data_IF_339871131043
#
_entry.id   IF_339871131043
#
_cell.length_a   1.000
_cell.length_b   1.000
_cell.length_c   1.000
_cell.angle_alpha   90.00
_cell.angle_beta   90.00
_cell.angle_gamma   90.00
#
_symmetry.space_group_name_H-M   'P 1'
#
loop_
_entity.id
_entity.type
_entity.pdbx_description
1 polymer ?
#
# COMPACT_ATOMS: atom_id res chain seq x y z
N UNK A 1 5.42 13.24 -3.61
CA UNK A 1 5.19 13.67 -1.70
C UNK A 1 6.49 13.39 -0.86
N UNK A 2 6.82 14.51 -0.49
CA UNK A 2 7.71 14.66 0.37
C UNK A 2 7.36 14.15 2.10
N UNK A 3 8.44 12.89 2.37
CA UNK A 3 8.71 11.79 3.62
C UNK A 3 8.01 13.03 4.84
N UNK A 4 7.70 13.04 5.65
CA UNK A 4 7.85 13.76 6.70
C UNK A 4 8.89 13.27 7.97
N UNK A 5 10.48 13.12 7.42
CA UNK A 5 11.08 12.49 8.24
C UNK A 5 11.33 14.00 8.80
N UNK A 6 11.44 13.53 10.14
CA UNK A 6 12.87 14.72 11.29
C UNK A 6 14.27 14.81 10.78
N UNK A 7 14.55 15.39 10.46
CA UNK A 7 16.02 15.87 10.24
C UNK A 7 16.88 15.84 11.75
N UNK A 8 18.29 15.50 12.01
CA UNK A 8 19.04 16.41 13.21
C UNK A 8 18.88 17.48 13.55
N UNK A 9 18.93 18.42 12.38
CA UNK A 9 18.97 20.38 12.83
C UNK A 9 17.16 20.16 13.06
N UNK A 10 16.06 19.48 12.40
CA UNK A 10 15.61 19.98 12.80
C UNK A 10 14.80 19.76 14.97
N UNK A 11 15.42 18.26 14.85
CA UNK A 11 15.60 17.62 16.47
C UNK A 11 16.45 18.44 16.97
N UNK A 12 17.40 19.54 17.06
CA UNK A 12 18.13 20.09 17.78
C UNK A 12 17.41 21.64 17.85
N UNK A 13 16.55 21.58 16.81
CA UNK A 13 16.13 23.22 16.82
C UNK A 13 14.51 22.93 17.79
N UNK A 14 13.88 21.68 17.98
CA UNK A 14 13.07 21.91 18.73
C UNK A 14 13.51 21.30 20.30
N UNK A 15 14.18 20.80 20.76
CA UNK A 15 15.38 20.77 22.03
C UNK A 15 15.92 21.69 22.31
N UNK A 16 16.30 22.93 21.49
CA UNK A 16 16.57 24.23 22.12
C UNK A 16 15.09 25.06 22.43
N UNK A 17 14.15 25.15 21.35
CA UNK A 17 12.97 25.68 22.03
C UNK A 17 12.10 25.37 23.07
N UNK A 18 11.98 23.73 23.15
CA UNK A 18 11.26 23.49 24.41
C UNK A 18 12.39 23.46 25.95
N UNK A 19 13.66 22.99 25.65
CA UNK A 19 14.38 23.26 27.18
C UNK A 19 14.95 24.15 27.11
N UNK A 20 15.75 25.20 26.41
CA UNK A 20 16.51 26.40 26.38
C UNK A 20 15.52 27.49 26.46
N UNK A 21 14.86 27.53 25.70
CA UNK A 21 13.86 28.88 25.37
C UNK A 21 12.63 28.55 26.13
N UNK A 22 12.34 27.48 26.59
CA UNK A 22 10.97 27.06 27.41
C UNK A 22 9.72 27.53 26.40
N UNK A 23 9.40 27.38 25.21
CA UNK A 23 8.62 28.39 24.50
C UNK A 23 7.40 26.52 25.21
N UNK A 24 5.90 27.45 24.48
CA UNK A 24 5.01 26.41 24.60
C UNK A 24 5.04 25.85 23.52
N UNK A 25 4.82 24.58 23.05
CA UNK A 25 4.40 23.76 22.07
C UNK A 25 3.89 24.27 21.02
N UNK A 26 2.41 24.72 21.91
CA UNK A 26 1.28 25.20 21.12
C UNK A 26 2.02 26.40 19.91
N UNK A 27 3.11 26.91 20.30
CA UNK A 27 3.93 28.19 19.25
C UNK A 27 4.63 27.80 18.50
N UNK A 28 5.53 26.54 18.83
CA UNK A 28 6.48 25.88 17.89
C UNK A 28 6.13 25.57 17.21
N UNK A 29 6.91 26.53 16.22
CA UNK A 29 6.69 25.95 14.39
C UNK A 29 8.44 24.90 14.10
N UNK A 30 8.49 24.08 13.26
CA UNK A 30 9.80 23.59 13.13
C UNK A 30 9.88 23.07 11.80
N UNK A 31 10.30 23.32 10.86
CA UNK A 31 10.18 23.43 9.21
C UNK A 31 8.79 23.44 9.34
N UNK A 32 8.81 21.93 8.29
CA UNK A 32 7.17 21.59 7.51
C UNK A 32 6.65 21.01 8.38
N UNK A 33 7.15 20.65 9.68
CA UNK A 33 6.29 19.73 10.66
C UNK A 33 4.61 20.38 11.33
N UNK A 34 3.84 19.83 11.45
CA UNK A 34 2.21 20.42 11.92
C UNK A 34 2.50 19.99 13.33
N UNK A 35 1.62 20.54 14.38
CA UNK A 35 1.43 20.94 15.98
C UNK A 35 1.39 19.35 16.32
N UNK A 36 0.72 18.47 15.76
CA UNK A 36 0.72 16.92 16.12
C UNK A 36 2.23 16.09 15.97
N UNK A 37 2.79 16.46 14.76
CA UNK A 37 4.14 15.83 14.59
C UNK A 37 5.08 16.51 15.48
N UNK A 38 5.04 17.98 15.93
CA UNK A 38 6.05 18.10 16.95
C UNK A 38 5.43 17.64 18.10
N UNK A 39 4.19 17.18 18.88
CA UNK A 39 4.37 17.09 19.75
C UNK A 39 4.31 15.47 20.15
N UNK A 40 4.35 14.48 19.39
CA UNK A 40 4.47 13.39 18.73
C UNK A 40 6.37 12.86 19.48
N UNK A 41 6.89 14.15 18.26
CA UNK A 41 8.63 14.11 18.44
C UNK A 41 9.10 14.16 19.55
N UNK A 42 8.22 15.86 20.11
CA UNK A 42 8.90 16.05 21.69
C UNK A 42 8.46 15.22 22.52
N UNK A 43 7.60 13.71 22.85
CA UNK A 43 7.63 13.11 23.70
C UNK A 43 8.16 12.09 23.70
N UNK A 44 8.44 11.64 22.40
CA UNK A 44 9.65 10.58 21.81
C UNK A 44 10.89 11.08 21.91
N UNK A 45 11.59 12.23 22.73
CA UNK A 45 13.14 13.03 22.80
C UNK A 45 12.64 12.86 24.82
N UNK A 46 11.28 12.92 25.05
CA UNK A 46 11.32 13.03 26.60
C UNK A 46 11.02 14.55 27.28
N UNK A 47 11.16 15.45 26.61
CA UNK A 47 10.98 16.56 26.74
C UNK A 47 9.96 17.37 27.82
N UNK A 48 8.81 16.54 27.19
CA UNK A 48 7.30 16.74 27.99
C UNK A 48 7.46 15.79 28.88
N UNK A 49 7.78 16.61 30.77
CA UNK A 49 7.43 15.67 31.25
C UNK A 49 6.06 14.93 31.71
N UNK A 50 5.46 15.49 31.45
CA UNK A 50 3.78 15.41 31.60
C UNK A 50 2.93 14.76 30.11
N UNK A 51 3.41 13.38 30.25
CA UNK A 51 1.96 13.11 29.41
C UNK A 51 1.14 13.49 29.86
N UNK A 52 -0.17 13.77 29.09
CA UNK A 52 -1.45 14.05 29.85
C UNK A 52 -2.42 13.25 30.33
N UNK A 53 -2.29 13.28 31.52
CA UNK A 53 -2.68 12.28 32.39
C UNK A 53 -3.65 11.25 31.30
N UNK A 54 -3.65 10.10 31.55
CA UNK A 54 -4.81 9.42 31.27
C UNK A 54 -5.92 9.16 31.87
N UNK A 55 -6.80 9.90 31.77
CA UNK A 55 -8.58 10.31 31.95
C UNK A 55 -9.09 8.73 31.63
N UNK A 56 -9.49 8.15 32.67
CA UNK A 56 -10.33 6.80 32.71
C UNK A 56 -11.75 7.70 32.25
N UNK A 57 -12.63 6.91 31.67
CA UNK A 57 -14.09 6.89 31.05
C UNK A 57 -14.90 7.05 32.06
N UNK A 58 -15.15 7.79 33.31
CA UNK A 58 -16.46 7.93 34.27
C UNK A 58 -17.59 6.98 33.51
N UNK A 59 -18.45 6.42 34.77
CA UNK A 59 -19.60 5.78 34.21
C UNK A 59 -20.43 6.82 33.72
N UNK A 60 -20.23 7.99 34.64
CA UNK A 60 -21.53 9.04 33.64
C UNK A 60 -21.48 9.57 32.21
N UNK A 61 -20.02 9.71 31.96
CA UNK A 61 -19.42 10.15 30.72
C UNK A 61 -19.92 9.33 29.61
N UNK A 62 -20.11 7.69 29.81
CA UNK A 62 -19.91 6.59 29.47
C UNK A 62 -21.67 6.63 29.14
N UNK A 63 -22.15 6.80 30.11
CA UNK A 63 -23.86 6.91 29.99
C UNK A 63 -24.41 8.08 29.08
N UNK A 64 -23.66 9.42 29.26
CA UNK A 64 -23.79 10.50 28.23
C UNK A 64 -24.01 10.63 27.25
N UNK A 65 -23.22 9.50 26.57
CA UNK A 65 -22.72 8.98 24.83
C UNK A 65 -23.84 8.57 24.98
N UNK A 66 -24.70 7.60 25.55
CA UNK A 66 -25.78 6.78 25.21
C UNK A 66 -26.86 7.59 24.95
N UNK A 67 -26.90 8.72 25.88
CA UNK A 67 -28.18 9.33 26.04
C UNK A 67 -28.48 10.40 24.66
N UNK A 68 -26.90 10.81 24.69
CA UNK A 68 -26.83 11.52 22.91
C UNK A 68 -27.30 10.34 22.00
N UNK A 69 -26.82 9.73 21.86
CA UNK A 69 -26.97 8.73 20.86
C UNK A 69 -28.61 8.24 20.35
N UNK A 70 -29.19 8.01 21.79
CA UNK A 70 -30.85 7.88 21.77
C UNK A 70 -31.60 9.21 21.55
N UNK A 71 -30.84 10.59 21.57
CA UNK A 71 -31.22 11.67 20.82
C UNK A 71 -30.96 11.96 19.40
N UNK A 72 -30.30 11.13 19.09
CA UNK A 72 -30.11 11.26 17.60
C UNK A 72 -28.68 11.86 17.22
N UNK A 73 -27.93 12.43 17.71
CA UNK A 73 -26.85 12.46 17.67
C UNK A 73 -25.60 11.71 17.27
N UNK A 74 -24.78 11.85 16.22
CA UNK A 74 -24.11 11.19 15.30
C UNK A 74 -22.76 11.47 16.17
N UNK A 75 -22.06 10.44 16.52
CA UNK A 75 -20.43 10.49 17.37
C UNK A 75 -19.63 12.01 16.70
N UNK A 76 -19.72 12.49 15.14
CA UNK A 76 -19.28 13.66 14.68
C UNK A 76 -19.60 14.73 14.98
N UNK A 77 -21.15 14.97 15.40
CA UNK A 77 -21.43 15.97 15.94
C UNK A 77 -21.34 15.91 17.51
N UNK A 78 -21.31 15.25 18.36
CA UNK A 78 -20.99 15.16 19.39
C UNK A 78 -19.54 15.84 19.70
N UNK A 79 -18.90 15.54 18.13
CA UNK A 79 -16.99 16.36 18.48
C UNK A 79 -16.97 17.79 18.46
N UNK A 80 -18.02 18.15 17.16
CA UNK A 80 -17.77 19.36 16.61
C UNK A 80 -19.06 20.47 17.88
N UNK A 81 -19.88 19.84 18.00
CA UNK A 81 -20.40 20.50 19.30
C UNK A 81 -20.10 20.46 20.42
N UNK A 82 -18.92 20.11 20.88
CA UNK A 82 -18.14 19.53 22.05
C UNK A 82 -19.35 19.36 23.20
N UNK A 83 -20.58 18.47 22.96
CA UNK A 83 -21.29 18.38 23.87
C UNK A 83 -21.10 17.66 24.86
N UNK A 84 -19.70 16.80 25.48
CA UNK A 84 -18.85 16.34 26.13
C UNK A 84 -18.36 17.23 27.48
N UNK A 85 -18.60 17.42 27.98
CA UNK A 85 -18.08 19.24 28.31
C UNK A 85 -16.93 18.61 29.68
N UNK A 86 -17.16 17.67 30.22
CA UNK A 86 -16.33 17.83 31.63
C UNK A 86 -15.96 15.63 31.97
N UNK A 87 -14.69 15.73 32.33
CA UNK A 87 -13.68 16.66 31.64
C UNK A 87 -13.29 16.42 30.05
N UNK A 88 -13.28 17.50 29.30
CA UNK A 88 -13.13 17.33 27.72
C UNK A 88 -12.24 16.18 27.21
N UNK A 89 -12.74 15.65 26.49
CA UNK A 89 -12.21 14.67 25.69
C UNK A 89 -12.03 14.84 24.24
N UNK A 90 -10.41 14.23 23.67
CA UNK A 90 -10.24 14.40 22.48
C UNK A 90 -10.93 13.83 21.14
N UNK A 91 -11.30 14.22 20.24
CA UNK A 91 -12.26 13.80 19.48
C UNK A 91 -11.81 12.13 18.92
N UNK A 92 -10.38 11.61 19.13
CA UNK A 92 -10.16 10.35 19.16
C UNK A 92 -10.27 9.45 19.81
N UNK A 93 -10.72 9.67 21.41
CA UNK A 93 -10.98 9.18 22.45
C UNK A 93 -12.61 9.31 22.48
N UNK A 94 -12.95 9.81 22.16
CA UNK A 94 -14.55 9.83 21.89
C UNK A 94 -15.09 9.00 20.77
N UNK A 95 -14.17 9.04 19.81
CA UNK A 95 -14.57 7.96 18.61
C UNK A 95 -14.42 6.54 19.28
N UNK A 96 -13.37 6.42 19.76
CA UNK A 96 -12.66 4.85 20.56
C UNK A 96 -13.71 4.35 21.06
N UNK A 97 -14.12 5.72 22.36
CA UNK A 97 -15.37 5.11 23.86
C UNK A 97 -17.03 5.04 22.49
N UNK A 98 -17.48 5.65 21.76
CA UNK A 98 -18.49 5.16 21.11
C UNK A 98 -18.25 3.93 20.71
N UNK A 99 -17.22 3.64 19.96
CA UNK A 99 -17.40 2.29 19.25
C UNK A 99 -17.18 0.78 20.08
N UNK A 100 -16.30 1.32 21.44
CA UNK A 100 -16.43 0.50 22.77
C UNK A 100 -17.65 -0.12 23.37
N UNK A 101 -18.71 1.64 23.44
CA UNK A 101 -20.10 1.06 23.88
C UNK A 101 -20.81 0.81 22.87
N UNK A 102 -20.56 0.27 22.09
CA UNK A 102 -21.71 -0.32 20.03
C UNK A 102 -22.13 0.59 19.95
N UNK A 103 -21.95 2.07 19.95
CA UNK A 103 -22.78 3.03 19.53
C UNK A 103 -22.79 2.98 18.18
N UNK A 104 -21.50 2.76 17.18
CA UNK A 104 -21.50 2.87 16.21
C UNK A 104 -22.43 1.90 15.52
N UNK A 105 -22.36 2.24 14.22
CA UNK A 105 -22.90 1.16 12.93
C UNK A 105 -22.84 -0.48 13.44
N UNK A 106 -23.76 -1.19 13.69
CA UNK A 106 -24.22 -2.73 13.57
C UNK A 106 -23.16 -3.51 13.35
N UNK A 107 -22.70 -3.26 12.10
CA UNK A 107 -21.65 -4.07 11.55
C UNK A 107 -20.16 -4.21 12.23
N UNK A 108 -19.63 -2.95 12.66
CA UNK A 108 -18.64 -2.74 13.94
C UNK A 108 -19.30 -3.45 15.28
N UNK A 109 -20.18 -3.25 16.33
CA UNK A 109 -20.68 -3.65 16.99
C UNK A 109 -20.54 -5.12 17.15
N UNK A 110 -20.93 -5.94 15.94
CA UNK A 110 -21.17 -7.37 15.66
C UNK A 110 -19.84 -8.29 15.84
N UNK A 111 -18.91 -7.22 14.76
CA UNK A 111 -17.15 -7.43 15.01
C UNK A 111 -16.81 -7.48 16.51
N UNK A 112 -17.17 -6.75 17.59
CA UNK A 112 -16.93 -6.55 18.89
C UNK A 112 -17.76 -7.87 19.58
N UNK A 113 -18.91 -8.33 19.32
CA UNK A 113 -19.35 -9.62 19.62
C UNK A 113 -19.51 -10.44 19.15
N UNK A 114 -18.65 -10.93 18.37
CA UNK A 114 -17.70 -12.06 17.62
C UNK A 114 -16.61 -12.10 18.37
N UNK A 115 -16.27 -11.49 19.82
CA UNK A 115 -15.04 -11.71 20.67
C UNK A 115 -14.91 -13.15 20.88
N UNK A 116 -14.41 -14.07 21.22
CA UNK A 116 -14.50 -15.29 21.51
C UNK A 116 -14.60 -15.06 22.89
N UNK A 117 -15.36 -16.02 23.38
CA UNK A 117 -15.58 -15.71 25.00
C UNK A 117 -14.86 -16.69 25.80
N UNK A 118 -13.81 -16.95 26.26
CA UNK A 118 -12.82 -17.76 26.91
C UNK A 118 -13.71 -18.43 28.12
N UNK A 119 -14.16 -19.66 27.89
CA UNK A 119 -14.58 -20.41 28.89
C UNK A 119 -13.50 -20.58 30.32
N UNK A 120 -13.86 -21.17 31.42
CA UNK A 120 -13.09 -21.22 32.80
C UNK A 120 -11.97 -22.44 31.94
N UNK A 121 -10.60 -22.10 32.30
CA UNK A 121 -9.24 -22.72 31.87
C UNK A 121 -8.93 -23.04 30.25
N UNK A 122 -9.88 -22.57 29.05
CA UNK A 122 -9.47 -22.48 28.46
C UNK A 122 -8.51 -21.37 27.80
N UNK A 123 -8.35 -20.35 28.77
CA UNK A 123 -7.45 -19.37 28.60
C UNK A 123 -6.05 -20.31 28.60
N UNK A 124 -5.51 -21.01 29.81
CA UNK A 124 -4.53 -21.49 30.05
C UNK A 124 -4.18 -22.62 28.54
N UNK A 125 -5.30 -23.80 28.40
CA UNK A 125 -5.30 -24.20 27.17
C UNK A 125 -4.80 -23.50 26.03
N UNK A 126 -4.62 -22.21 25.57
CA UNK A 126 -4.59 -21.44 24.46
C UNK A 126 -2.77 -20.79 24.49
N UNK A 127 -2.48 -20.60 26.27
CA UNK A 127 -1.01 -20.10 25.91
C UNK A 127 0.01 -21.73 26.10
N UNK A 128 -0.65 -22.25 26.55
CA UNK A 128 0.15 -23.82 26.50
C UNK A 128 0.38 -23.91 25.07
N UNK A 129 -0.72 -23.97 24.45
CA UNK A 129 -0.42 -23.94 23.10
C UNK A 129 0.44 -23.21 22.08
N UNK A 130 0.08 -21.84 22.59
CA UNK A 130 1.49 -20.67 22.42
C UNK A 130 2.73 -21.25 22.61
N UNK A 131 3.00 -21.87 23.46
CA UNK A 131 4.62 -22.17 23.96
C UNK A 131 5.08 -23.25 23.02
N UNK A 132 3.39 -23.94 22.37
CA UNK A 132 4.40 -25.51 21.43
C UNK A 132 4.45 -24.84 20.28
N UNK A 133 3.56 -23.94 19.41
CA UNK A 133 3.16 -23.87 17.99
C UNK A 133 3.66 -22.31 17.86
N UNK A 134 4.12 -20.85 18.65
CA UNK A 134 4.32 -19.95 18.14
C UNK A 134 5.35 -19.81 17.36
N UNK A 135 6.42 -21.34 17.14
CA UNK A 135 7.52 -21.06 16.36
C UNK A 135 7.29 -21.46 14.55
N UNK A 136 6.33 -22.68 15.08
CA UNK A 136 6.55 -23.12 14.01
C UNK A 136 4.87 -22.65 13.34
N UNK A 137 4.13 -22.08 13.59
CA UNK A 137 2.17 -21.61 13.11
C UNK A 137 2.22 -20.23 13.13
N UNK A 138 2.12 -19.38 11.93
CA UNK A 138 1.62 -18.19 12.03
C UNK A 138 0.46 -17.31 12.53
N UNK A 139 0.80 -16.59 13.14
CA UNK A 139 -0.87 -15.94 14.16
C UNK A 139 -1.89 -16.15 13.14
N UNK A 140 -1.97 -16.42 11.79
CA UNK A 140 -2.96 -16.69 11.08
C UNK A 140 -2.95 -17.60 11.09
N UNK A 141 -2.77 -18.60 11.45
CA UNK A 141 -2.56 -20.36 11.31
C UNK A 141 -3.61 -20.66 12.71
N UNK A 142 -2.69 -19.90 13.60
CA UNK A 142 -3.67 -20.05 15.21
C UNK A 142 -5.03 -19.33 15.70
N UNK A 143 -4.67 -17.92 14.50
CA UNK A 143 -6.16 -17.70 14.58
C UNK A 143 -7.28 -18.83 13.70
N UNK A 144 -7.15 -19.29 12.81
CA UNK A 144 -7.98 -20.22 12.35
C UNK A 144 -8.51 -21.72 13.11
N UNK A 145 -7.23 -22.07 14.17
CA UNK A 145 -7.49 -22.93 14.67
C UNK A 145 -8.46 -22.97 16.04
N UNK A 146 -8.46 -21.68 16.38
CA UNK A 146 -8.87 -21.31 17.69
C UNK A 146 -10.27 -20.88 18.10
N UNK A 147 -10.23 -19.84 16.61
CA UNK A 147 -11.48 -19.22 16.32
C UNK A 147 -11.22 -17.91 16.88
N UNK A 148 -9.70 -17.51 17.34
CA UNK A 148 -9.42 -15.68 17.93
C UNK A 148 -9.67 -15.13 16.84
N UNK A 149 -9.46 -13.87 17.25
CA UNK A 149 -8.94 -12.71 16.02
C UNK A 149 -7.51 -13.09 16.21
N UNK A 150 -6.88 -12.56 15.52
CA UNK A 150 -4.87 -12.63 15.26
C UNK A 150 -4.90 -11.36 15.76
N UNK A 151 -5.24 -10.28 15.76
CA UNK A 151 -5.19 -9.36 17.58
C UNK A 151 -4.78 -10.11 18.83
N UNK A 152 -5.64 -10.62 18.96
CA UNK A 152 -5.73 -11.33 20.93
C UNK A 152 -4.36 -12.52 20.17
N UNK A 153 -4.23 -13.40 19.44
CA UNK A 153 -3.03 -13.92 19.45
C UNK A 153 -1.58 -13.28 19.41
N UNK A 154 -1.90 -11.91 18.64
CA UNK A 154 -0.78 -11.25 18.51
C UNK A 154 -0.25 -10.54 19.51
N UNK A 155 -0.90 -9.92 20.37
CA UNK A 155 -1.16 -9.46 21.61
C UNK A 155 -0.39 -10.54 22.69
N UNK A 156 -0.58 -12.19 22.70
CA UNK A 156 -0.78 -12.80 23.81
C UNK A 156 0.65 -13.40 23.57
N UNK A 157 1.00 -13.25 22.73
CA UNK A 157 2.44 -13.85 22.14
C UNK A 157 3.25 -12.68 22.25
N UNK A 158 2.93 -11.29 22.46
CA UNK A 158 3.91 -10.31 22.84
C UNK A 158 3.91 -10.24 24.08
N UNK A 159 3.13 -10.71 25.32
CA UNK A 159 2.83 -10.96 26.46
C UNK A 159 3.63 -11.90 27.08
N UNK A 160 3.47 -13.34 26.14
CA UNK A 160 4.60 -14.50 26.60
C UNK A 160 5.70 -14.06 26.65
N UNK A 161 6.26 -13.24 25.51
CA UNK A 161 7.94 -13.10 24.96
C UNK A 161 7.96 -14.17 23.81
N UNK A 162 6.67 -14.54 23.45
CA UNK A 162 7.29 -16.08 21.99
C UNK A 162 6.70 -15.05 20.44
N UNK A 163 6.82 -13.78 20.54
CA UNK A 163 6.24 -13.36 18.94
C UNK A 163 7.55 -13.20 18.52
N UNK A 164 7.65 -14.19 17.34
CA UNK A 164 8.70 -14.20 16.30
C UNK A 164 9.01 -12.84 15.55
N UNK A 165 9.89 -12.51 15.39
CA UNK A 165 10.15 -11.12 14.13
C UNK A 165 9.58 -12.12 12.46
N UNK A 166 9.40 -10.64 11.88
CA UNK A 166 9.37 -10.31 10.69
C UNK A 166 9.74 -11.26 9.40
N UNK A 167 11.08 -11.50 9.78
CA UNK A 167 12.02 -12.49 8.87
C UNK A 167 11.89 -14.10 9.42
N UNK A 168 11.67 -13.91 10.91
CA UNK A 168 11.13 -15.37 11.34
C UNK A 168 9.63 -16.46 10.46
N UNK A 169 8.82 -15.07 10.85
CA UNK A 169 7.16 -15.47 10.52
C UNK A 169 7.44 -15.48 8.91
N UNK A 170 8.47 -15.05 7.65
CA UNK A 170 8.15 -14.89 6.24
C UNK A 170 8.69 -16.65 5.83
N UNK A 171 10.08 -17.20 6.99
CA UNK A 171 10.52 -18.55 6.67
C UNK A 171 9.61 -19.76 7.05
N UNK A 172 8.68 -19.04 8.25
CA UNK A 172 7.33 -20.60 8.00
C UNK A 172 6.79 -20.88 6.69
N UNK A 173 6.26 -21.87 6.68
CA UNK A 173 5.96 -23.49 5.39
C UNK A 173 4.80 -22.39 4.58
N UNK A 174 3.87 -22.07 5.86
CA UNK A 174 2.48 -20.91 5.67
C UNK A 174 2.58 -19.79 4.92
N UNK A 175 3.84 -19.23 5.76
CA UNK A 175 4.08 -18.31 4.83
C UNK A 175 4.90 -18.26 3.55
N UNK A 176 5.69 -19.06 3.34
CA UNK A 176 6.27 -19.08 2.02
C UNK A 176 4.96 -19.73 1.13
N UNK A 177 4.11 -20.54 1.42
CA UNK A 177 2.97 -20.62 0.61
C UNK A 177 1.84 -19.92 0.23
N UNK A 178 1.78 -18.88 0.91
CA UNK A 178 0.76 -17.96 1.28
C UNK A 178 1.51 -16.93 -0.36
N UNK A 179 3.25 -16.71 0.06
CA UNK A 179 3.72 -15.49 -1.37
C UNK A 179 3.85 -16.24 -1.98
N UNK A 180 4.09 -18.05 -2.56
CA UNK A 180 4.18 -18.46 -4.07
C UNK A 180 2.67 -18.43 -4.31
N UNK A 181 1.70 -18.84 -3.13
CA UNK A 181 0.42 -18.50 -4.87
C UNK A 181 0.19 -17.06 -4.77
N UNK A 182 0.93 -16.00 -3.79
CA UNK A 182 0.05 -14.59 -3.99
C UNK A 182 1.15 -14.16 -5.67
N UNK A 183 2.63 -14.74 -5.80
CA UNK A 183 3.42 -14.35 -6.75
C UNK A 183 2.76 -15.07 -8.14
N UNK A 184 2.07 -16.14 -8.06
CA UNK A 184 1.28 -17.28 -9.11
C UNK A 184 0.15 -15.85 -9.68
N UNK A 185 -0.86 -15.68 -8.12
CA UNK A 185 -1.49 -14.89 -8.90
C UNK A 185 -1.41 -13.46 -9.42
N UNK A 186 -0.18 -12.92 -8.89
CA UNK A 186 0.66 -11.44 -9.65
C UNK A 186 0.87 -12.13 -11.29
N UNK A 187 1.61 -12.89 -11.37
CA UNK A 187 1.83 -13.98 -12.24
C UNK A 187 0.61 -13.93 -13.75
N UNK A 188 -0.11 -14.26 -13.38
CA UNK A 188 -1.70 -14.69 -13.88
C UNK A 188 -2.39 -13.45 -14.65
N UNK A 189 -2.55 -12.42 -13.13
CA UNK A 189 -2.89 -11.30 -13.60
C UNK A 189 -2.18 -10.29 -14.61
N UNK A 190 -0.44 -10.38 -14.44
CA UNK A 190 0.43 -10.10 -15.57
C UNK A 190 0.03 -9.83 -16.67
N UNK A 191 -0.01 -11.70 -16.96
CA UNK A 191 -0.16 -12.18 -18.06
C UNK A 191 -1.57 -11.70 -19.27
N UNK A 192 -2.42 -11.61 -18.11
CA UNK A 192 -4.26 -11.38 -18.86
C UNK A 192 -3.68 -9.80 -18.72
N UNK A 193 -3.04 -8.76 -18.52
CA UNK A 193 -3.05 -7.38 -18.49
C UNK A 193 -2.12 -7.20 -20.06
N UNK A 194 -0.78 -8.02 -19.95
CA UNK A 194 -0.06 -7.94 -20.63
C UNK A 194 -1.28 -8.53 -22.30
N UNK A 195 -2.09 -9.51 -22.26
CA UNK A 195 -2.73 -9.72 -23.56
C UNK A 195 -3.65 -8.47 -24.02
N UNK A 196 -3.79 -8.05 -23.27
CA UNK A 196 -5.29 -7.02 -23.02
C UNK A 196 -4.69 -5.76 -23.90
N UNK A 197 -3.32 -5.55 -23.22
CA UNK A 197 -2.58 -3.84 -23.61
C UNK A 197 -2.26 -4.36 -25.40
N UNK A 198 -1.78 -5.82 -25.78
CA UNK A 198 -1.54 -5.97 -26.85
C UNK A 198 -2.25 -6.47 -28.01
N UNK A 199 -3.68 -6.33 -27.48
CA UNK A 199 -4.76 -6.30 -28.04
C UNK A 199 -5.16 -5.02 -28.56
N UNK A 200 -5.54 -3.95 -27.72
CA UNK A 200 -5.41 -3.02 -27.87
C UNK A 200 -4.64 -2.22 -28.37
N UNK A 201 -3.28 -2.63 -28.19
CA UNK A 201 -2.43 -1.49 -29.54
C UNK A 201 -2.95 -2.47 -30.61
N UNK A 202 -3.08 -3.27 -31.26
CA UNK A 202 -3.43 -4.13 -32.40
C UNK A 202 -4.53 -3.66 -33.21
N UNK A 203 -5.72 -3.40 -31.88
CA UNK A 203 -7.22 -2.74 -32.75
C UNK A 203 -7.04 -1.11 -32.86
N UNK A 204 -5.74 -0.50 -32.33
CA UNK A 204 -5.55 0.81 -32.61
C UNK A 204 -4.56 0.75 -34.04
N UNK A 205 -3.68 -0.47 -34.26
CA UNK A 205 -3.06 -0.12 -35.44
C UNK A 205 -4.03 -0.49 -36.68
N UNK A 206 -5.44 -1.29 -36.13
CA UNK A 206 -6.07 -1.66 -37.32
C UNK A 206 -6.96 -0.55 -37.68
N UNK A 207 -7.28 -0.13 -36.53
CA UNK A 207 -8.46 1.20 -36.79
C UNK A 207 -7.30 2.38 -37.52
N UNK A 208 -6.04 2.65 -37.20
CA UNK A 208 -5.14 3.39 -37.88
C UNK A 208 -5.28 2.74 -39.72
N UNK A 209 -4.95 1.97 -40.03
CA UNK A 209 -4.79 1.15 -41.24
C UNK A 209 -6.06 1.60 -42.03
N UNK A 210 -7.05 1.12 -41.58
CA UNK A 210 -8.00 1.23 -42.15
C UNK A 210 -8.53 2.64 -42.48
N UNK A 211 -8.35 3.95 -41.93
CA UNK A 211 -8.48 5.04 -42.23
C UNK A 211 -6.94 5.76 -42.66
N UNK A 212 -5.60 5.09 -42.86
CA UNK A 212 -4.81 5.14 -43.72
C UNK A 212 -5.58 4.22 -45.69
N UNK A 213 -6.42 3.46 -45.42
CA UNK A 213 -7.08 2.71 -46.46
C UNK A 213 -7.83 3.75 -47.58
N UNK A 214 -8.39 4.54 -46.48
CA UNK A 214 -9.75 4.90 -46.72
C UNK A 214 -9.65 6.75 -47.17
N UNK A 215 -8.48 7.01 -46.85
CA UNK A 215 -8.17 8.41 -47.04
C UNK A 215 -7.03 8.49 -48.51
N UNK A 216 -7.25 7.34 -49.26
CA UNK A 216 -5.90 7.20 -50.22
C UNK A 216 -4.62 7.43 -49.99
N UNK A 217 -3.82 7.64 -48.91
CA UNK A 217 -2.57 7.70 -48.83
C UNK A 217 -1.88 6.07 -48.67
N UNK A 218 -2.33 5.08 -48.63
CA UNK A 218 -2.56 3.58 -48.92
C UNK A 218 -2.48 3.46 -50.56
N UNK A 219 -1.11 4.00 -51.23
CA UNK A 219 -1.06 3.04 -52.79
C UNK A 219 -0.71 1.50 -52.33
N UNK A 220 -1.97 1.13 -52.76
CA UNK A 220 -1.83 -0.37 -52.52
C UNK A 220 -0.71 -1.06 -52.91
N UNK A 221 0.55 -0.95 -53.57
CA UNK A 221 1.74 -1.40 -53.92
C UNK A 221 2.59 -1.05 -52.91
N UNK A 222 2.44 0.31 -51.64
CA UNK A 222 3.35 0.67 -50.75
C UNK A 222 3.17 -0.28 -48.91
N UNK A 223 2.03 -1.65 -49.50
CA UNK A 223 1.84 -2.50 -48.28
C UNK A 223 3.00 -3.36 -48.01
N UNK A 224 3.81 -3.46 -46.84
CA UNK A 224 4.25 -4.24 -46.22
C UNK A 224 4.32 -5.27 -45.13
N UNK A 225 4.36 -6.62 -45.91
CA UNK A 225 4.32 -7.92 -44.84
C UNK A 225 5.22 -8.12 -43.54
N UNK A 226 4.90 -7.71 -42.53
CA UNK A 226 5.57 -8.15 -41.30
C UNK A 226 6.75 -9.45 -40.66
N UNK A 227 7.72 -9.44 -41.47
CA UNK A 227 8.61 -10.93 -41.49
C UNK A 227 8.18 -11.56 -40.06
N UNK A 228 8.00 -11.45 -38.93
CA UNK A 228 7.50 -12.17 -37.72
C UNK A 228 6.31 -12.56 -37.69
N UNK A 229 5.13 -11.42 -37.59
CA UNK A 229 4.07 -12.06 -37.74
C UNK A 229 2.98 -12.42 -39.40
N UNK A 230 3.41 -11.77 -40.51
CA UNK A 230 2.98 -11.90 -41.63
C UNK A 230 1.76 -11.56 -42.11
N UNK A 231 1.45 -10.55 -40.79
CA UNK A 231 0.60 -9.61 -41.37
C UNK A 231 1.20 -8.10 -42.11
N UNK A 232 -0.03 -7.65 -43.09
CA UNK A 232 0.10 -6.70 -44.09
C UNK A 232 -0.46 -5.49 -43.44
N UNK A 233 0.86 -4.78 -43.72
CA UNK A 233 0.44 -3.59 -42.89
C UNK A 233 0.83 -2.23 -44.08
N UNK A 234 0.74 -0.71 -44.12
CA UNK A 234 1.04 0.06 -44.53
C UNK A 234 2.49 0.56 -44.62
N UNK A 235 3.02 0.78 -45.83
CA UNK A 235 4.77 0.88 -45.51
C UNK A 235 4.90 2.78 -44.74
N UNK A 236 4.63 2.74 -43.45
CA UNK A 236 4.35 3.90 -42.94
C UNK A 236 5.00 3.76 -41.59
N UNK A 237 5.92 5.25 -40.89
CA UNK A 237 6.52 4.85 -39.34
C UNK A 237 5.50 4.20 -38.54
N UNK A 238 4.04 4.82 -38.62
CA UNK A 238 2.92 4.45 -37.61
C UNK A 238 3.03 2.90 -37.59
N UNK A 239 3.50 2.01 -38.21
CA UNK A 239 3.29 0.18 -38.54
C UNK A 239 4.73 0.20 -38.56
N UNK A 240 5.71 0.47 -38.95
CA UNK A 240 7.02 -0.01 -39.18
C UNK A 240 8.11 1.08 -38.28
N UNK A 241 8.52 0.69 -37.10
CA UNK A 241 9.61 1.19 -36.74
C UNK A 241 10.87 2.12 -37.55
N UNK A 242 10.88 3.70 -37.58
CA UNK A 242 12.10 3.70 -38.46
C UNK A 242 13.45 3.66 -37.77
N UNK A 243 14.66 3.75 -38.47
CA UNK A 243 15.89 3.39 -38.23
C UNK A 243 17.07 3.92 -38.59
N UNK A 244 17.78 4.96 -38.16
CA UNK A 244 18.55 5.59 -38.49
C UNK A 244 20.08 4.92 -38.84
N UNK A 245 20.65 4.33 -40.08
CA UNK A 245 21.63 3.79 -40.63
C UNK A 245 22.80 4.89 -40.93
N UNK A 246 23.63 5.17 -40.19
CA UNK A 246 25.08 6.08 -40.46
C UNK A 246 25.81 5.25 -41.68
N UNK A 247 25.95 5.85 -43.12
CA UNK A 247 26.52 5.37 -43.75
C UNK A 247 27.63 5.99 -44.43
N UNK A 248 28.78 5.74 -44.66
CA UNK A 248 29.90 6.69 -45.35
C UNK A 248 29.43 6.42 -46.63
N UNK A 249 29.48 7.76 -47.50
CA UNK A 249 29.32 8.02 -48.45
C UNK A 249 30.96 8.87 -48.99
N UNK A 250 31.96 8.18 -49.54
CA UNK A 250 33.13 9.25 -49.96
C UNK A 250 33.49 9.37 -48.18
N UNK A 251 34.37 10.56 -48.27
CA UNK A 251 34.70 11.07 -47.02
C UNK A 251 33.70 12.07 -46.18
N UNK A 252 32.31 11.67 -46.64
CA UNK A 252 31.19 12.18 -45.76
C UNK A 252 30.37 11.40 -45.20
N UNK A 253 30.14 11.48 -43.85
CA UNK A 253 29.46 10.76 -42.83
C UNK A 253 27.61 11.09 -43.28
N UNK A 254 27.14 10.15 -43.86
CA UNK A 254 25.28 10.45 -44.09
C UNK A 254 24.59 9.34 -42.91
N UNK A 255 23.23 9.85 -42.46
CA UNK A 255 22.30 9.01 -42.37
C UNK A 255 21.34 8.47 -42.94
N UNK A 256 21.35 7.53 -43.30
CA UNK A 256 20.02 6.73 -44.07
C UNK A 256 19.49 6.51 -43.23
N UNK A 257 17.75 7.12 -43.50
CA UNK A 257 16.35 6.58 -42.49
C UNK A 257 16.44 5.35 -43.43
N UNK A 258 15.96 3.95 -42.58
CA UNK A 258 14.56 3.17 -43.27
C UNK A 258 14.09 2.47 -42.64
N UNK A 259 13.22 1.99 -42.66
CA UNK A 259 11.59 0.83 -42.01
C UNK A 259 12.03 -0.27 -41.81
N UNK A 260 12.21 -0.58 -40.36
CA UNK A 260 12.87 -2.22 -39.75
C UNK A 260 11.64 -3.06 -40.40
N UNK A 261 12.12 -4.38 -40.85
CA UNK A 261 10.75 -5.50 -41.49
C UNK A 261 10.29 -5.97 -40.69
N UNK A 262 10.26 -5.40 -39.33
CA UNK A 262 9.24 -5.94 -38.20
C UNK A 262 8.35 -5.13 -37.69
N UNK A 263 7.18 -5.14 -37.71
CA UNK A 263 6.01 -4.31 -37.30
C UNK A 263 6.19 -3.86 -35.85
N UNK A 264 5.63 -2.42 -35.50
CA UNK A 264 5.16 -2.07 -34.02
C UNK A 264 5.07 -3.32 -33.05
N UNK A 265 3.98 -3.77 -33.60
CA UNK A 265 3.37 -4.96 -32.69
C UNK A 265 4.35 -5.61 -32.23
N UNK A 266 5.30 -6.69 -32.93
CA UNK A 266 5.97 -7.35 -32.74
C UNK A 266 7.88 -7.02 -32.10
N UNK A 267 8.48 -5.81 -32.90
CA UNK A 267 8.85 -5.22 -31.92
C UNK A 267 9.10 -4.51 -30.25
N UNK A 268 7.56 -4.38 -30.24
CA UNK A 268 7.08 -4.33 -28.58
C UNK A 268 7.58 -5.37 -27.92
N UNK A 269 6.91 -6.47 -28.62
CA UNK A 269 6.67 -8.10 -27.75
C UNK A 269 8.05 -8.51 -27.63
N UNK A 270 9.53 -8.25 -28.33
CA UNK A 270 10.56 -8.17 -28.84
C UNK A 270 10.80 -7.80 -27.61
N UNK A 271 10.88 -6.17 -27.68
CA UNK A 271 11.49 -5.27 -26.05
C UNK A 271 11.26 -5.50 -25.25
N UNK A 272 9.92 -6.46 -24.96
CA UNK A 272 9.20 -6.83 -23.58
C UNK A 272 9.81 -7.46 -23.11
N UNK A 273 10.45 -8.97 -23.87
CA UNK A 273 10.94 -10.08 -23.94
C UNK A 273 12.29 -9.72 -23.60
N UNK A 274 12.96 -9.06 -24.06
CA UNK A 274 14.12 -8.50 -23.96
C UNK A 274 14.77 -8.15 -22.56
N UNK A 275 13.71 -7.11 -22.34
CA UNK A 275 14.00 -5.86 -20.67
C UNK A 275 13.51 -7.08 -19.46
N UNK A 276 12.60 -8.13 -19.83
CA UNK A 276 12.62 -9.38 -18.84
C UNK A 276 13.32 -10.16 -18.63
N UNK A 277 14.46 -10.61 -19.69
CA UNK A 277 15.48 -11.45 -19.52
C UNK A 277 16.16 -10.81 -18.78
N UNK A 278 16.89 -9.09 -19.43
CA UNK A 278 17.78 -8.62 -18.85
C UNK A 278 17.79 -8.28 -17.19
N UNK A 279 16.00 -8.20 -16.83
CA UNK A 279 15.56 -7.63 -15.62
C UNK A 279 15.67 -8.89 -14.34
N UNK A 280 16.08 -10.01 -15.12
CA UNK A 280 16.23 -11.50 -14.51
C UNK A 280 17.85 -11.69 -14.06
N UNK A 281 18.33 -11.26 -15.38
CA UNK A 281 20.26 -11.82 -14.91
C UNK A 281 20.83 -10.55 -13.93
N UNK A 282 19.86 -9.33 -14.13
CA UNK A 282 20.33 -8.26 -12.87
C UNK A 282 19.83 -8.64 -11.72
N UNK A 283 19.19 -9.17 -11.41
CA UNK A 283 18.65 -10.32 -10.16
C UNK A 283 19.23 -10.80 -9.35
N UNK A 284 20.17 -11.86 -10.42
CA UNK A 284 20.82 -13.43 -10.26
C UNK A 284 22.20 -12.93 -9.64
N UNK A 285 23.15 -11.58 -9.75
CA UNK A 285 24.04 -11.19 -9.78
C UNK A 285 24.16 -10.32 -8.16
N UNK A 286 22.85 -10.58 -7.34
CA UNK A 286 22.46 -9.58 -6.51
C UNK A 286 22.28 -10.84 -5.24
#
# INVERSE_FOLDING_TARGET
>A
MSSNHWTHQEKNQLQHLVVTVKQPIADIRVGRHNQSSIRRQDTRLGYLTTRPAHIDWSRRQKQELRILNKAGYSCSQIINYNLLLNPPRSAWAIRNQWRRCKLSDRKVSRRQSQKKSWQPGEKLLFDEYLYQHSRTQTPEQITLHWQVCQTTVTVRQNELGLKLTRQQVMQLPYSLAKQKRGMERIKRKNKKRFRQKRQQFLDHLNLKADVFRQNGYADPTKNRTCAVCQTNWPTHRTFFPTMDKKITLGNSKAISRYLKRKCRLCERDRINTYNKKHRRQKRSVQ
#
